data_IF_716131271369
#
_entry.id   IF_716131271369
#
_cell.length_a   1.000
_cell.length_b   1.000
_cell.length_c   1.000
_cell.angle_alpha   90.00
_cell.angle_beta   90.00
_cell.angle_gamma   90.00
#
_symmetry.space_group_name_H-M   'P 1'
#
loop_
_entity.id
_entity.type
_entity.pdbx_description
1 polymer ?
#
# COMPACT_ATOMS: atom_id res chain seq x y z
N UNK A 1 4.40 -5.30 -5.51
CA UNK A 1 3.46 -6.37 -5.33
C UNK A 1 2.69 -5.82 -3.89
N UNK A 2 1.52 -5.19 -3.94
CA UNK A 2 0.74 -5.32 -2.84
C UNK A 2 -0.73 -6.05 -2.41
N UNK A 3 -0.68 -6.52 -1.51
CA UNK A 3 -1.85 -7.36 -0.70
C UNK A 3 -3.17 -5.81 -1.12
N UNK A 4 -4.39 -6.52 -1.43
CA UNK A 4 -5.45 -5.38 -1.49
C UNK A 4 -5.94 -5.38 -0.50
N UNK A 5 -6.16 -5.62 0.35
CA UNK A 5 -6.32 -5.61 1.97
C UNK A 5 -5.47 -5.29 2.96
N UNK A 6 -4.09 -4.72 2.54
CA UNK A 6 -2.61 -4.82 3.06
C UNK A 6 -2.99 -3.21 4.14
N UNK A 7 -2.31 -3.53 5.10
CA UNK A 7 -2.10 -2.76 6.64
C UNK A 7 -0.63 -2.76 7.09
N UNK A 8 -0.36 -1.17 7.44
CA UNK A 8 0.59 -1.28 8.56
C UNK A 8 2.57 -2.03 7.45
N UNK A 9 2.20 -1.63 6.50
CA UNK A 9 3.74 -1.98 5.89
C UNK A 9 3.65 -3.63 5.39
N UNK A 10 2.58 -4.45 6.15
CA UNK A 10 3.21 -5.97 5.49
C UNK A 10 1.99 -6.49 4.02
N UNK A 11 2.13 -7.52 3.39
CA UNK A 11 1.74 -7.67 1.92
C UNK A 11 2.64 -7.16 1.01
N UNK A 12 3.31 -6.39 1.16
CA UNK A 12 4.21 -5.27 0.13
C UNK A 12 5.72 -6.33 -0.25
N UNK A 13 6.05 -6.11 -1.59
CA UNK A 13 6.90 -6.58 -2.26
C UNK A 13 7.24 -5.80 -3.40
N UNK A 14 8.75 -5.52 -3.44
CA UNK A 14 9.53 -4.61 -4.92
C UNK A 14 10.14 -6.09 -5.67
N UNK A 15 9.94 -5.35 -7.22
CA UNK A 15 10.21 -6.41 -8.03
C UNK A 15 10.95 -6.06 -9.00
N UNK A 16 12.11 -5.92 -9.01
CA UNK A 16 13.07 -5.26 -10.15
C UNK A 16 13.70 -6.14 -11.30
N UNK A 17 13.23 -7.13 -11.55
CA UNK A 17 13.33 -8.04 -12.89
C UNK A 17 12.02 -9.22 -13.13
N UNK A 18 12.13 -9.85 -14.05
CA UNK A 18 11.30 -10.83 -14.22
C UNK A 18 11.33 -12.33 -13.33
N UNK A 19 12.48 -12.50 -13.09
CA UNK A 19 12.75 -13.62 -12.34
C UNK A 19 12.61 -13.69 -11.04
N UNK A 20 12.40 -12.61 -10.39
CA UNK A 20 12.16 -12.21 -8.93
C UNK A 20 10.57 -12.49 -8.98
N UNK A 21 9.99 -12.29 -10.06
CA UNK A 21 8.21 -12.03 -9.67
C UNK A 21 7.59 -13.17 -9.34
N UNK A 22 7.52 -14.47 -9.38
CA UNK A 22 6.89 -15.31 -8.76
C UNK A 22 7.13 -15.97 -7.83
N UNK A 23 8.11 -15.92 -6.85
CA UNK A 23 8.72 -15.49 -5.57
C UNK A 23 7.61 -14.34 -5.29
N UNK A 24 8.11 -13.60 -4.71
CA UNK A 24 7.72 -12.04 -4.88
C UNK A 24 6.25 -12.28 -4.65
N UNK A 25 5.45 -12.47 -5.60
CA UNK A 25 4.00 -12.64 -5.66
C UNK A 25 3.37 -13.88 -4.83
N UNK A 26 4.16 -14.67 -4.47
CA UNK A 26 3.48 -16.17 -3.65
C UNK A 26 4.05 -15.52 -2.41
N UNK A 27 4.89 -15.12 -1.97
CA UNK A 27 5.32 -14.86 -0.68
C UNK A 27 4.49 -13.53 -0.19
N UNK A 28 3.83 -12.57 -0.79
CA UNK A 28 3.10 -11.66 -1.04
C UNK A 28 1.63 -11.88 -0.87
N UNK A 29 1.43 -13.18 -1.66
CA UNK A 29 -0.03 -13.64 -1.27
C UNK A 29 -0.12 -14.44 0.12
N UNK A 30 0.79 -15.36 0.17
CA UNK A 30 0.92 -15.64 1.38
C UNK A 30 0.59 -15.30 2.61
N UNK A 31 1.77 -13.86 2.81
CA UNK A 31 1.59 -13.05 3.97
C UNK A 31 0.00 -12.65 3.92
N UNK A 32 -0.69 -12.03 2.85
CA UNK A 32 -1.68 -11.58 2.51
C UNK A 32 -3.23 -12.00 3.50
N UNK A 33 -2.84 -13.51 2.77
CA UNK A 33 -3.93 -14.16 3.42
C UNK A 33 -3.81 -14.29 4.90
N UNK A 34 -2.53 -14.63 5.26
CA UNK A 34 -2.11 -14.89 6.73
C UNK A 34 -2.61 -13.59 7.83
N UNK A 35 -2.21 -12.41 7.45
CA UNK A 35 -2.22 -11.01 8.04
C UNK A 35 -3.66 -11.01 7.99
N UNK A 36 -4.63 -10.55 6.67
CA UNK A 36 -6.14 -10.14 6.60
C UNK A 36 -7.03 -10.99 5.68
N UNK A 37 -6.72 -12.56 5.77
CA UNK A 37 -7.84 -13.48 5.44
C UNK A 37 -7.86 -13.81 3.89
N UNK A 38 -7.56 -12.55 3.30
CA UNK A 38 -7.45 -12.47 1.57
C UNK A 38 -6.52 -12.64 1.18
N UNK A 39 -5.87 -13.18 0.19
CA UNK A 39 -4.95 -13.34 -0.94
C UNK A 39 -4.45 -12.26 -2.37
N UNK A 40 -5.25 -11.80 -2.54
CA UNK A 40 -5.93 -11.07 -3.44
C UNK A 40 -4.82 -9.84 -3.01
N UNK A 41 -3.88 -9.50 -4.74
CA UNK A 41 -2.57 -8.94 -4.43
C UNK A 41 -2.38 -7.87 -5.75
N UNK A 42 -2.47 -6.91 -6.19
CA UNK A 42 -2.42 -6.18 -7.32
C UNK A 42 -0.63 -5.73 -8.01
N UNK A 43 -0.12 -5.25 -8.58
CA UNK A 43 0.69 -4.52 -8.92
C UNK A 43 1.00 -2.88 -9.82
N UNK A 44 1.71 -1.94 -9.03
CA UNK A 44 1.92 -0.99 -9.41
C UNK A 44 3.18 -0.81 -10.11
N UNK A 45 3.41 0.57 -10.63
CA UNK A 45 4.84 0.73 -10.87
C UNK A 45 5.89 1.51 -9.48
N UNK A 46 7.10 0.58 -8.69
CA UNK A 46 7.67 1.02 -7.96
C UNK A 46 8.48 2.31 -8.18
N UNK A 47 8.13 3.76 -7.46
CA UNK A 47 8.53 4.82 -7.64
C UNK A 47 9.92 4.98 -6.68
N UNK A 48 11.26 5.15 -7.27
CA UNK A 48 12.33 5.00 -6.19
C UNK A 48 12.55 6.83 -5.90
N UNK A 49 13.03 6.50 -4.43
CA UNK A 49 13.01 7.42 -3.55
C UNK A 49 11.84 8.58 -3.68
N UNK A 50 10.51 7.94 -3.42
CA UNK A 50 9.91 8.88 -3.06
C UNK A 50 9.59 9.80 -1.39
N UNK A 51 8.65 10.70 -1.48
CA UNK A 51 8.27 11.18 -0.07
C UNK A 51 7.00 10.51 0.10
N UNK A 52 7.16 10.15 0.95
CA UNK A 52 5.53 9.70 1.91
C UNK A 52 4.59 11.13 2.62
N UNK A 53 3.72 11.78 1.04
CA UNK A 53 3.07 12.88 1.64
C UNK A 53 1.63 12.38 1.98
N UNK A 54 0.83 12.70 2.79
CA UNK A 54 -0.34 12.37 3.69
C UNK A 54 -1.26 13.58 3.94
N UNK A 55 -2.45 13.67 3.26
CA UNK A 55 -3.54 14.75 3.55
C UNK A 55 -4.67 14.23 4.53
N UNK A 56 -4.84 15.33 5.38
CA UNK A 56 -5.66 14.80 6.84
C UNK A 56 -7.43 15.29 6.33
N UNK A 57 -8.08 14.52 6.03
CA UNK A 57 -9.39 15.03 5.50
C UNK A 57 -10.40 15.11 6.55
N UNK A 58 -11.60 15.66 7.04
CA UNK A 58 -12.69 15.90 8.05
C UNK A 58 -14.10 16.13 6.95
N UNK A 59 -15.11 15.30 7.15
CA UNK A 59 -16.12 16.00 6.73
C UNK A 59 -17.41 15.34 7.51
N UNK A 60 -18.46 16.18 7.14
CA UNK A 60 -19.84 15.91 8.12
C UNK A 60 -21.00 15.60 7.24
N UNK A 61 -21.99 15.05 8.02
CA UNK A 61 -23.00 14.93 7.49
C UNK A 61 -24.05 16.00 6.33
N UNK A 62 -23.36 16.84 6.27
CA UNK A 62 -23.86 17.90 6.19
C UNK A 62 -23.44 18.48 4.46
N UNK A 63 -22.29 17.72 4.14
CA UNK A 63 -21.55 17.77 2.91
C UNK A 63 -20.58 18.61 3.55
N UNK A 64 -20.24 18.87 4.15
CA UNK A 64 -19.13 19.78 4.26
C UNK A 64 -17.50 19.00 4.51
N UNK A 65 -16.68 19.25 3.57
CA UNK A 65 -15.17 18.59 3.71
C UNK A 65 -14.44 19.65 3.84
N UNK A 66 -13.46 19.54 4.76
CA UNK A 66 -12.34 20.20 4.65
C UNK A 66 -10.97 19.13 4.66
N UNK A 67 -9.57 20.14 4.50
CA UNK A 67 -8.58 19.37 4.81
C UNK A 67 -7.92 19.99 5.95
N UNK A 68 -7.24 19.01 6.36
CA UNK A 68 -5.91 19.78 7.40
C UNK A 68 -4.66 19.85 7.69
N UNK A 69 -4.50 20.27 6.04
CA UNK A 69 -2.85 20.16 5.43
C UNK A 69 -2.73 18.81 5.21
N UNK A 70 -1.23 19.27 5.12
CA UNK A 70 -0.16 17.66 4.56
C UNK A 70 0.71 17.34 5.48
N UNK A 71 0.88 16.06 5.69
CA UNK A 71 2.07 15.43 6.19
C UNK A 71 3.42 14.82 5.85
N UNK A 72 4.76 15.21 5.81
CA UNK A 72 5.77 14.17 5.27
C UNK A 72 5.74 13.10 6.19
N UNK A 73 5.53 11.96 5.87
CA UNK A 73 5.68 10.56 6.87
C UNK A 73 7.17 9.75 6.33
N UNK A 74 7.82 10.87 5.43
CA UNK A 74 9.19 9.56 4.67
C UNK A 74 10.28 8.66 5.74
N UNK A 75 10.06 9.36 7.16
CA UNK A 75 10.85 8.95 7.94
C UNK A 75 10.55 8.02 8.78
#
# INVERSE_FOLDING_TARGET
IKAALGGGGRGMRIVRNSSGLKEAFDRAKSEAKAAFGNDEVYVEKYIENPKHIEVQILGDHQGYIIHLYERDCSI
#
